data_IF_212357773177
#
_entry.id   IF_212357773177
#
_cell.length_a   1.000
_cell.length_b   1.000
_cell.length_c   1.000
_cell.angle_alpha   90.00
_cell.angle_beta   90.00
_cell.angle_gamma   90.00
#
_symmetry.space_group_name_H-M   'P 1'
#
loop_
_entity.id
_entity.type
_entity.pdbx_description
1 polymer ?
#
# COMPACT_ATOMS: atom_id res chain seq x y z
N UNK A 1 -23.33 -11.67 0.57
CA UNK A 1 -22.63 -10.26 0.74
C UNK A 1 -23.74 -9.08 0.78
N UNK A 2 -24.60 -8.77 0.30
CA UNK A 2 -25.73 -7.87 0.16
C UNK A 2 -26.49 -7.93 1.79
N UNK A 3 -26.35 -8.71 2.10
CA UNK A 3 -27.15 -8.72 3.79
C UNK A 3 -26.24 -8.42 4.94
N UNK A 4 -24.87 -8.81 4.66
CA UNK A 4 -23.83 -8.77 5.63
C UNK A 4 -23.67 -7.21 5.07
N UNK A 5 -23.27 -6.92 3.92
CA UNK A 5 -22.96 -5.68 4.07
C UNK A 5 -24.34 -4.16 4.24
N UNK A 6 -25.30 -4.93 4.59
CA UNK A 6 -26.57 -4.02 5.29
C UNK A 6 -26.67 -4.15 6.81
N UNK A 7 -25.94 -4.81 6.77
CA UNK A 7 -26.45 -5.33 8.62
C UNK A 7 -24.76 -4.48 9.41
N UNK A 8 -23.87 -4.35 8.63
CA UNK A 8 -22.76 -3.67 8.86
C UNK A 8 -22.75 -1.94 8.94
N UNK A 9 -22.74 -1.50 10.48
CA UNK A 9 -22.69 -0.30 10.59
C UNK A 9 -21.32 0.76 10.36
N UNK A 10 -21.55 1.18 9.40
CA UNK A 10 -19.75 1.89 8.59
C UNK A 10 -20.07 3.54 10.00
N UNK A 11 -19.14 3.45 10.84
CA UNK A 11 -18.99 4.71 11.75
C UNK A 11 -18.00 5.75 11.29
N UNK A 12 -16.77 4.55 10.61
CA UNK A 12 -15.71 5.36 10.34
C UNK A 12 -15.63 6.22 8.39
N UNK A 13 -14.85 6.87 8.53
CA UNK A 13 -14.48 7.67 7.05
C UNK A 13 -13.20 7.18 7.10
N UNK A 14 -13.00 6.60 5.74
CA UNK A 14 -11.33 5.87 5.19
C UNK A 14 -10.88 6.99 4.63
N UNK A 15 -9.76 8.04 5.14
CA UNK A 15 -9.01 8.99 4.15
C UNK A 15 -8.03 8.03 3.70
N UNK A 16 -8.56 7.96 2.23
CA UNK A 16 -6.78 7.40 1.20
C UNK A 16 -6.51 8.27 0.20
N UNK A 17 -4.97 8.24 0.25
CA UNK A 17 -3.96 8.97 -0.65
C UNK A 17 -4.71 9.10 -2.36
N UNK A 18 -3.96 9.79 -2.71
CA UNK A 18 -4.14 9.90 -4.06
C UNK A 18 -2.44 9.49 -4.68
N UNK A 19 -3.09 9.41 -6.38
CA UNK A 19 -2.22 8.92 -7.30
C UNK A 19 -0.54 10.32 -7.29
N UNK A 20 -1.14 11.63 -6.91
CA UNK A 20 -0.37 12.47 -6.69
C UNK A 20 0.43 12.90 -5.50
N UNK A 21 0.28 11.56 -4.15
CA UNK A 21 0.78 12.04 -3.25
C UNK A 21 2.61 12.08 -3.40
N UNK A 22 2.80 11.02 -4.49
CA UNK A 22 4.46 11.15 -4.93
C UNK A 22 5.05 12.54 -4.79
N UNK A 23 4.10 13.23 -5.68
CA UNK A 23 4.79 14.92 -6.01
C UNK A 23 4.96 15.55 -4.34
N UNK A 24 3.94 15.32 -3.52
CA UNK A 24 4.00 15.60 -2.27
C UNK A 24 5.21 15.31 -1.45
N UNK A 25 4.94 14.31 -1.85
CA UNK A 25 6.86 13.54 -0.86
C UNK A 25 7.33 14.15 -1.24
N UNK A 26 7.85 14.64 -2.80
CA UNK A 26 9.14 14.77 -3.40
C UNK A 26 9.41 16.30 -2.94
N UNK A 27 8.28 17.22 -3.18
CA UNK A 27 8.20 18.41 -2.02
C UNK A 27 8.66 18.50 -0.97
N UNK A 28 8.29 17.64 -0.25
CA UNK A 28 8.65 17.92 1.05
C UNK A 28 9.84 17.12 1.21
N UNK A 29 10.98 16.97 0.56
CA UNK A 29 12.26 16.49 -0.03
C UNK A 29 13.45 17.12 0.03
N UNK A 30 12.69 18.66 -1.06
CA UNK A 30 13.51 19.31 -1.67
C UNK A 30 13.40 20.72 -0.65
N UNK A 31 11.94 20.95 -0.27
CA UNK A 31 12.04 22.12 1.06
C UNK A 31 12.73 21.56 2.17
N UNK A 32 12.52 20.21 2.25
CA UNK A 32 13.56 20.03 3.62
C UNK A 32 15.06 19.94 3.18
N UNK A 33 15.89 19.50 2.29
CA UNK A 33 17.08 19.87 1.57
C UNK A 33 17.33 21.53 1.27
N UNK A 34 16.15 22.46 0.66
CA UNK A 34 16.92 23.66 1.04
C UNK A 34 16.49 24.48 2.04
N UNK A 35 15.74 24.00 3.08
CA UNK A 35 16.12 24.11 4.50
C UNK A 35 17.44 23.78 5.29
N UNK A 36 18.00 22.81 5.05
CA UNK A 36 19.65 22.20 5.48
C UNK A 36 20.36 22.78 4.76
N UNK A 37 20.76 23.42 3.61
CA UNK A 37 21.63 24.34 2.82
C UNK A 37 21.85 23.08 2.44
N UNK A 38 21.76 22.02 2.06
CA UNK A 38 22.22 21.18 1.38
C UNK A 38 22.33 21.39 0.24
N UNK A 39 23.44 20.87 -1.13
CA UNK A 39 23.98 20.74 -2.05
C UNK A 39 22.80 19.86 -3.28
N UNK A 40 22.12 20.54 -3.52
CA UNK A 40 20.82 19.73 -4.70
C UNK A 40 21.48 19.37 -5.84
N UNK A 41 22.12 19.72 -6.24
CA UNK A 41 22.99 19.49 -7.34
C UNK A 41 23.25 17.75 -7.18
N UNK A 42 24.04 17.28 -5.99
CA UNK A 42 24.59 16.15 -5.81
C UNK A 42 23.38 15.01 -5.18
N UNK A 43 22.05 15.47 -4.76
CA UNK A 43 21.25 14.76 -4.71
C UNK A 43 20.07 14.50 -5.52
N UNK A 44 20.00 12.94 -5.21
CA UNK A 44 18.72 12.93 -6.26
C UNK A 44 17.68 11.87 -5.44
N UNK A 45 16.68 11.80 -5.75
CA UNK A 45 15.24 10.98 -5.12
C UNK A 45 14.90 10.25 -6.13
N UNK A 46 14.63 8.92 -5.16
CA UNK A 46 14.17 7.77 -6.23
C UNK A 46 12.88 6.95 -5.31
N UNK A 47 12.10 6.71 -6.47
CA UNK A 47 10.59 6.15 -6.15
C UNK A 47 10.70 4.68 -6.19
N UNK A 48 9.65 4.02 -5.15
CA UNK A 48 9.76 2.72 -5.78
C UNK A 48 7.74 2.19 -4.79
N UNK A 49 8.14 1.42 -5.31
CA UNK A 49 6.18 0.49 -5.03
C UNK A 49 6.53 -1.09 -3.81
N UNK A 50 5.61 -1.20 -3.19
CA UNK A 50 5.48 -2.77 -2.99
C UNK A 50 4.13 -3.04 -2.70
N UNK A 51 3.69 -4.48 -3.25
CA UNK A 51 2.12 -4.87 -3.01
C UNK A 51 2.31 -5.75 -2.08
N UNK A 52 1.35 -5.80 -1.12
CA UNK A 52 1.02 -6.67 0.05
C UNK A 52 0.19 -7.82 -0.97
N UNK A 53 0.66 -9.25 -0.55
CA UNK A 53 -0.07 -10.26 -1.32
C UNK A 53 -1.32 -10.38 -0.58
N UNK A 54 -2.39 -10.72 -0.99
CA UNK A 54 -3.73 -11.59 -0.31
C UNK A 54 -4.09 -10.36 0.92
N UNK A 55 -3.96 -8.82 0.75
CA UNK A 55 -3.93 -8.11 1.64
C UNK A 55 -4.89 -8.58 2.52
N UNK A 56 -6.07 -9.00 2.45
CA UNK A 56 -7.34 -8.84 3.29
C UNK A 56 -7.16 -10.34 4.18
N UNK A 57 -6.67 -11.39 3.40
CA UNK A 57 -6.33 -12.64 4.00
C UNK A 57 -4.92 -12.65 5.31
N UNK A 58 -4.79 -11.38 5.29
CA UNK A 58 -3.55 -11.13 6.51
C UNK A 58 -4.72 -10.79 7.91
N UNK A 59 -5.44 -10.47 7.59
CA UNK A 59 -6.41 -9.67 8.87
C UNK A 59 -7.21 -11.27 9.20
N UNK A 60 -7.03 -11.53 10.41
CA UNK A 60 -7.91 -12.55 10.88
C UNK A 60 -9.15 -11.49 11.63
N UNK A 61 -10.73 -12.47 10.99
CA UNK A 61 -12.02 -12.40 11.94
C UNK A 61 -12.42 -12.71 13.38
N UNK A 62 -12.65 -11.84 13.79
CA UNK A 62 -13.00 -12.01 15.26
C UNK A 62 -13.76 -13.66 15.40
N UNK A 63 -12.93 -14.22 16.41
CA UNK A 63 -14.24 -15.59 17.09
C UNK A 63 -15.80 -15.43 16.93
N UNK A 64 -16.17 -14.12 17.19
CA UNK A 64 -17.66 -13.95 17.51
C UNK A 64 -17.78 -13.71 15.84
N UNK A 65 -17.69 -13.52 15.07
CA UNK A 65 -17.99 -12.77 13.45
C UNK A 65 -17.86 -14.03 12.92
N UNK A 66 -17.24 -14.97 13.12
CA UNK A 66 -16.78 -16.40 11.97
C UNK A 66 -18.22 -16.68 11.73
N UNK A 67 -19.19 -16.78 12.27
CA UNK A 67 -20.69 -17.65 12.05
C UNK A 67 -21.05 -16.72 10.76
N UNK A 68 -20.81 -15.55 10.98
CA UNK A 68 -21.11 -14.76 8.96
C UNK A 68 -19.91 -14.55 8.11
N UNK A 69 -18.99 -15.32 8.60
CA UNK A 69 -17.76 -15.19 7.36
C UNK A 69 -17.39 -16.73 6.93
N UNK A 70 -18.85 -17.36 6.31
CA UNK A 70 -18.55 -18.56 5.51
C UNK A 70 -19.06 -18.50 4.06
N UNK A 71 -18.00 -19.22 2.97
CA UNK A 71 -18.33 -18.94 1.80
C UNK A 71 -19.07 -20.50 1.61
N UNK A 72 -19.99 -20.54 0.91
CA UNK A 72 -20.85 -21.74 0.13
C UNK A 72 -19.95 -22.03 -1.36
N UNK A 73 -19.51 -23.01 -1.64
CA UNK A 73 -18.97 -23.77 -2.28
C UNK A 73 -19.47 -24.23 -3.37
N UNK A 74 -19.96 -23.91 -4.86
CA UNK A 74 -21.33 -24.70 -5.62
C UNK A 74 -20.76 -25.76 -5.77
N UNK A 75 -21.78 -26.89 -6.05
CA UNK A 75 -21.39 -28.37 -6.45
C UNK A 75 -20.52 -28.12 -7.70
N UNK A 76 -19.26 -29.13 -8.17
CA UNK A 76 -18.83 -29.05 -8.86
C UNK A 76 -19.23 -29.97 -9.90
N UNK A 77 -20.63 -31.05 -9.60
CA UNK A 77 -21.33 -31.74 -10.41
C UNK A 77 -22.62 -32.35 -10.09
N UNK A 78 -23.18 -32.38 -10.74
CA UNK A 78 -24.96 -32.39 -11.13
C UNK A 78 -24.95 -33.74 -9.68
N UNK A 79 -25.77 -33.49 -8.80
CA UNK A 79 -25.93 -33.86 -7.48
C UNK A 79 -25.27 -34.19 -6.19
N UNK A 80 -23.80 -33.19 -6.29
CA UNK A 80 -23.15 -33.13 -5.13
C UNK A 80 -23.23 -32.43 -4.68
N UNK A 81 -23.22 -32.81 -3.04
CA UNK A 81 -23.71 -31.61 -2.00
C UNK A 81 -22.95 -30.36 -1.83
N UNK A 82 -23.71 -29.37 -1.23
CA UNK A 82 -23.30 -28.16 -1.51
C UNK A 82 -22.04 -27.88 0.14
N UNK A 83 -21.04 -27.53 0.03
CA UNK A 83 -20.11 -27.29 0.85
C UNK A 83 -20.01 -25.86 1.00
N UNK A 84 -19.72 -25.74 3.05
CA UNK A 84 -19.39 -24.18 3.46
C UNK A 84 -18.25 -24.29 4.02
N UNK A 85 -17.57 -23.21 3.90
CA UNK A 85 -16.42 -23.12 4.18
C UNK A 85 -16.40 -22.06 5.30
N UNK A 86 -15.96 -21.83 6.27
CA UNK A 86 -15.63 -21.14 7.58
C UNK A 86 -14.67 -20.49 7.12
N UNK A 87 -14.10 -19.38 6.79
CA UNK A 87 -12.97 -18.40 6.03
C UNK A 87 -12.52 -17.70 7.58
N UNK A 88 -11.23 -17.61 7.75
CA UNK A 88 -11.00 -17.45 9.23
C UNK A 88 -10.15 -15.72 9.06
N UNK A 89 -10.38 -15.37 7.89
CA UNK A 89 -9.52 -14.33 7.40
C UNK A 89 -11.32 -13.16 7.35
N UNK A 90 -10.60 -11.63 6.46
CA UNK A 90 -11.39 -10.76 6.12
C UNK A 90 -11.72 -11.40 4.69
N UNK A 91 -12.68 -10.86 4.03
CA UNK A 91 -13.42 -11.31 2.79
C UNK A 91 -13.26 -10.13 1.96
N UNK A 92 -13.02 -10.49 0.25
CA UNK A 92 -13.78 -9.28 -0.26
C UNK A 92 -14.91 -9.10 -0.44
N UNK A 93 -14.96 -7.92 -0.47
CA UNK A 93 -16.44 -7.26 -0.95
C UNK A 93 -17.29 -6.97 0.40
N UNK A 94 -16.71 -7.13 1.20
CA UNK A 94 -17.07 -6.78 2.77
C UNK A 94 -17.03 -5.09 2.83
N UNK A 95 -17.62 -4.68 3.18
CA UNK A 95 -17.41 -2.82 3.91
C UNK A 95 -16.75 -2.86 4.98
N UNK A 96 -16.68 -3.54 6.16
CA UNK A 96 -15.99 -4.20 7.01
C UNK A 96 -14.45 -4.39 6.69
N UNK A 97 -14.10 -5.17 5.72
CA UNK A 97 -13.17 -5.66 5.17
C UNK A 97 -11.76 -4.52 4.98
N UNK A 98 -12.71 -3.40 4.21
CA UNK A 98 -12.15 -2.41 3.47
C UNK A 98 -11.57 -1.38 4.86
N UNK A 99 -12.49 -1.00 5.48
CA UNK A 99 -12.04 -0.04 6.94
C UNK A 99 -11.33 -0.52 7.65
N UNK A 100 -11.30 -2.23 7.92
CA UNK A 100 -10.47 -2.79 8.70
C UNK A 100 -8.83 -2.86 8.26
N UNK A 101 -8.95 -3.10 7.03
CA UNK A 101 -7.68 -3.44 6.43
C UNK A 101 -7.07 -2.34 6.16
N UNK A 102 -7.79 -0.96 5.98
CA UNK A 102 -7.05 0.29 5.99
C UNK A 102 -6.19 0.82 7.24
N UNK A 103 -6.72 0.13 8.53
CA UNK A 103 -6.72 0.71 9.67
C UNK A 103 -5.26 -0.16 9.96
N UNK A 104 -5.19 -1.26 9.23
CA UNK A 104 -3.43 -1.74 9.12
C UNK A 104 -2.40 -1.23 7.82
N UNK A 105 -2.98 -0.99 7.19
CA UNK A 105 -2.12 0.06 6.18
C UNK A 105 -1.54 1.47 6.89
N UNK A 106 -2.89 2.21 7.53
CA UNK A 106 -2.35 3.11 7.91
C UNK A 106 -1.31 3.17 9.10
N UNK A 107 -1.28 1.62 10.06
CA UNK A 107 -0.10 1.45 11.09
C UNK A 107 0.74 1.35 10.41
N UNK A 108 0.67 0.59 9.48
CA UNK A 108 1.79 0.17 8.71
C UNK A 108 2.92 1.51 8.29
N UNK A 109 2.25 2.13 7.30
CA UNK A 109 2.92 3.72 7.36
C UNK A 109 3.37 4.83 7.83
N UNK A 110 2.08 4.56 9.47
CA UNK A 110 3.14 4.64 11.14
C UNK A 110 4.29 4.63 11.33
N UNK A 111 4.14 3.32 11.22
CA UNK A 111 5.67 2.75 11.60
C UNK A 111 6.63 2.90 10.72
N UNK A 112 6.85 2.89 9.52
CA UNK A 112 7.31 3.01 8.77
C UNK A 112 8.01 4.59 8.74
N UNK A 113 6.90 5.43 8.85
CA UNK A 113 7.43 7.15 9.03
C UNK A 113 7.89 7.41 10.41
N UNK A 114 7.60 6.52 11.75
CA UNK A 114 7.67 7.01 13.02
C UNK A 114 9.42 6.40 13.38
N UNK A 115 9.28 4.77 13.46
CA UNK A 115 10.60 4.16 13.30
C UNK A 115 11.71 4.41 12.77
N UNK A 116 11.43 3.92 11.09
CA UNK A 116 12.19 4.25 10.00
C UNK A 116 12.65 5.11 9.13
N UNK A 117 12.19 6.24 9.67
CA UNK A 117 11.59 7.69 9.44
C UNK A 117 12.08 7.46 7.69
N UNK A 118 11.10 6.62 7.14
CA UNK A 118 11.08 6.60 5.82
C UNK A 118 9.27 7.25 5.13
N UNK A 119 9.30 8.33 4.43
CA UNK A 119 8.16 8.55 3.82
C UNK A 119 7.40 7.46 2.66
N UNK A 120 6.65 6.78 3.49
CA UNK A 120 6.10 5.64 2.79
C UNK A 120 4.24 6.37 2.80
N UNK A 121 4.00 6.21 1.33
CA UNK A 121 2.40 6.38 0.98
C UNK A 121 1.70 4.86 1.22
N UNK A 122 0.89 4.42 1.69
CA UNK A 122 -0.28 3.00 1.33
C UNK A 122 -1.84 3.75 0.89
N UNK A 123 -1.89 2.91 0.07
CA UNK A 123 -3.10 2.74 -0.68
C UNK A 123 -3.63 1.22 -0.91
N UNK A 124 -4.69 1.29 0.73
CA UNK A 124 -4.55 -0.35 0.35
C UNK A 124 -3.12 -1.42 1.04
N UNK A 125 -3.39 -2.18 -0.11
CA UNK A 125 -1.53 -3.30 -0.09
C UNK A 125 -1.13 -2.58 -0.75
N UNK A 126 -0.65 -1.45 -2.06
CA UNK A 126 0.14 -1.02 -2.17
C UNK A 126 0.71 0.33 -1.30
N UNK A 127 2.11 0.16 -1.71
CA UNK A 127 3.41 1.21 -0.87
C UNK A 127 3.86 2.43 -2.03
N UNK A 128 3.60 3.22 -2.11
CA UNK A 128 4.67 4.08 -2.53
C UNK A 128 5.78 4.48 -2.03
N UNK A 129 6.97 4.48 -2.11
CA UNK A 129 8.31 4.68 -1.42
C UNK A 129 9.02 5.55 -1.91
N UNK A 130 9.74 6.27 -1.11
CA UNK A 130 10.69 7.42 -1.57
C UNK A 130 11.61 7.29 -0.42
N UNK A 131 12.92 7.51 -1.35
CA UNK A 131 14.16 7.55 -0.76
C UNK A 131 15.30 8.31 -1.65
N UNK A 132 16.01 8.62 -1.11
CA UNK A 132 17.18 9.41 -1.13
C UNK A 132 18.42 8.07 -2.16
N UNK A 133 18.73 8.83 -3.33
CA UNK A 133 20.08 7.75 -4.09
C UNK A 133 21.15 7.04 -3.12
N UNK A 134 21.39 8.22 -2.51
CA UNK A 134 22.98 7.60 -1.91
C UNK A 134 22.62 6.61 -0.14
N UNK A 135 21.13 6.50 0.05
CA UNK A 135 20.42 5.01 0.36
C UNK A 135 20.73 4.07 0.14
N UNK A 136 20.86 3.72 -1.54
CA UNK A 136 21.38 2.38 -2.20
C UNK A 136 19.94 1.61 -1.78
N UNK A 137 18.81 1.73 -1.77
CA UNK A 137 17.41 0.94 -1.43
C UNK A 137 17.06 0.44 0.43
N UNK A 138 18.24 1.13 0.70
CA UNK A 138 18.36 0.67 2.46
C UNK A 138 16.98 0.83 2.96
N UNK A 139 15.97 1.91 2.60
CA UNK A 139 14.73 2.23 3.09
C UNK A 139 13.75 1.18 2.76
N UNK A 140 13.88 0.60 0.99
CA UNK A 140 12.61 -0.08 0.84
C UNK A 140 13.14 -1.82 1.74
N UNK A 141 14.39 -1.79 1.58
CA UNK A 141 14.75 -3.40 2.48
C UNK A 141 14.57 -2.85 3.99
N UNK A 142 14.71 -1.92 4.46
CA UNK A 142 14.23 -1.50 6.06
C UNK A 142 12.17 -1.96 6.32
N UNK A 143 11.76 -1.33 5.29
CA UNK A 143 10.60 -1.58 5.37
C UNK A 143 10.06 -2.96 4.99
N UNK A 144 10.33 -3.96 4.30
CA UNK A 144 10.19 -5.34 3.96
C UNK A 144 10.38 -5.81 5.18
N UNK A 145 11.64 -5.78 5.94
CA UNK A 145 12.28 -6.20 6.98
C UNK A 145 11.19 -6.16 8.22
N UNK A 146 10.78 -4.90 8.28
CA UNK A 146 9.60 -4.32 9.08
C UNK A 146 8.33 -5.32 9.29
N UNK A 147 7.67 -5.30 7.75
CA UNK A 147 6.30 -6.02 7.58
C UNK A 147 6.39 -7.80 7.76
N UNK A 148 7.87 -7.86 7.97
CA UNK A 148 8.15 -9.68 8.04
C UNK A 148 8.28 -9.61 9.50
N UNK A 149 8.89 -8.53 10.33
CA UNK A 149 8.35 -8.86 11.96
C UNK A 149 7.27 -8.79 12.40
N UNK A 150 6.09 -8.08 11.40
CA UNK A 150 4.73 -8.48 11.42
C UNK A 150 4.19 -9.74 11.03
N UNK A 151 5.07 -10.51 10.65
CA UNK A 151 4.45 -11.61 10.27
C UNK A 151 3.24 -11.52 8.87
N UNK A 152 4.11 -10.28 7.90
CA UNK A 152 3.32 -10.11 6.58
C UNK A 152 4.55 -10.00 6.06
N UNK A 153 4.51 -10.20 4.73
CA UNK A 153 5.91 -9.97 3.34
C UNK A 153 5.04 -9.14 2.45
N UNK A 154 5.84 -9.05 1.93
CA UNK A 154 5.39 -8.00 -0.16
C UNK A 154 5.55 -9.18 -0.77
N UNK A 155 5.22 -8.81 -2.35
CA UNK A 155 5.30 -9.95 -3.09
C UNK A 155 6.72 -9.02 -4.09
N UNK A 156 7.47 -10.25 -4.06
CA UNK A 156 8.70 -10.23 -4.74
C UNK A 156 8.40 -9.71 -6.73
N UNK A 157 7.82 -10.90 -6.86
CA UNK A 157 7.75 -10.53 -7.72
C UNK A 157 6.81 -8.91 -8.13
N UNK A 158 6.35 -7.85 -7.46
CA UNK A 158 5.33 -6.49 -7.88
C UNK A 158 6.34 -5.67 -7.29
N UNK A 159 7.54 -6.15 -6.79
CA UNK A 159 8.50 -4.87 -6.29
C UNK A 159 8.80 -4.20 -7.75
N UNK A 160 8.25 -2.78 -7.40
CA UNK A 160 9.17 -1.70 -8.03
C UNK A 160 10.52 -1.30 -7.79
N UNK A 161 11.82 -1.85 -7.75
CA UNK A 161 13.06 -1.18 -6.71
C UNK A 161 12.63 0.14 -7.24
N UNK A 162 13.67 0.84 -6.04
CA UNK A 162 13.95 2.39 -6.09
C UNK A 162 14.42 2.63 -7.54
N UNK A 163 13.77 3.92 -7.90
CA UNK A 163 14.93 4.48 -8.90
C UNK A 163 13.74 5.87 -9.27
N UNK A 164 14.36 6.77 -10.64
CA UNK A 164 14.12 7.36 -10.90
C UNK A 164 12.30 7.93 -11.32
N UNK A 165 11.91 6.39 -11.61
CA UNK A 165 10.29 6.60 -11.97
C UNK A 165 9.49 5.30 -11.63
N UNK A 166 8.15 5.54 -10.83
CA UNK A 166 7.78 4.29 -10.64
C UNK A 166 5.73 4.23 -10.29
N UNK A 167 5.39 3.50 -10.66
CA UNK A 167 3.95 3.23 -11.14
C UNK A 167 2.98 3.29 -9.50
N UNK A 168 2.52 4.14 -9.28
CA UNK A 168 1.56 4.38 -8.48
C UNK A 168 -0.10 4.94 -8.50
N UNK A 169 -0.85 3.77 -8.53
CA UNK A 169 -2.21 4.22 -8.87
C UNK A 169 -2.93 4.22 -10.13
N UNK A 170 -2.02 3.67 -10.75
CA UNK A 170 -2.19 4.21 -12.48
C UNK A 170 -1.56 5.26 -13.16
N UNK A 171 -0.75 6.13 -12.55
CA UNK A 171 0.05 6.60 -13.03
C UNK A 171 1.19 6.59 -13.06
N UNK A 172 2.37 6.77 -14.04
CA UNK A 172 3.90 7.20 -13.81
C UNK A 172 4.21 8.00 -13.36
N UNK A 173 4.98 8.16 -12.04
CA UNK A 173 5.97 9.60 -11.57
C UNK A 173 7.27 9.47 -11.39
N UNK A 174 7.45 10.36 -12.33
CA UNK A 174 9.32 10.23 -12.26
C UNK A 174 10.07 11.98 -11.47
N UNK A 175 10.44 11.41 -10.58
CA UNK A 175 11.02 12.21 -9.43
C UNK A 175 12.37 12.69 -9.58
N UNK A 176 13.21 12.06 -10.49
CA UNK A 176 14.98 12.15 -11.11
C UNK A 176 15.07 13.60 -11.12
N UNK A 177 13.96 15.20 -11.51
CA UNK A 177 14.13 16.08 -11.16
C UNK A 177 13.58 17.16 -9.88
N UNK A 178 13.42 16.20 -9.06
CA UNK A 178 12.79 17.18 -8.01
C UNK A 178 13.59 17.73 -7.53
N UNK A 179 15.08 17.99 -6.97
CA UNK A 179 16.14 18.37 -6.51
C UNK A 179 16.90 19.14 -7.51
N UNK A 180 17.23 18.88 -8.73
CA UNK A 180 17.58 20.00 -9.68
C UNK A 180 16.12 21.15 -9.95
N UNK A 181 15.10 20.65 -10.62
CA UNK A 181 14.43 21.62 -10.96
C UNK A 181 13.18 21.97 -10.43
N UNK A 182 12.76 21.14 -9.32
CA UNK A 182 11.69 20.94 -8.72
C UNK A 182 10.60 20.38 -9.13
N UNK A 183 10.69 19.84 -10.09
CA UNK A 183 9.42 19.10 -10.77
C UNK A 183 9.34 17.36 -10.27
N UNK A 184 8.13 16.91 -10.41
CA UNK A 184 7.59 15.89 -10.56
C UNK A 184 6.70 15.56 -12.04
N UNK A 185 6.82 14.81 -12.76
CA UNK A 185 6.07 14.36 -13.47
C UNK A 185 5.14 13.24 -13.80
N UNK A 186 3.90 13.46 -13.92
CA UNK A 186 3.04 12.06 -14.25
C UNK A 186 2.27 11.45 -15.30
N UNK A 187 2.48 10.70 -15.67
CA UNK A 187 1.71 10.50 -17.17
C UNK A 187 1.01 9.22 -16.80
N UNK A 188 -0.04 9.30 -17.85
CA UNK A 188 -0.52 7.83 -17.93
C UNK A 188 0.18 6.43 -17.64
N UNK A 189 0.10 5.38 -17.36
CA UNK A 189 0.43 3.86 -17.46
C UNK A 189 -0.16 3.69 -19.01
N UNK A 190 0.71 3.20 -19.97
CA UNK A 190 0.46 2.77 -21.13
C UNK A 190 -0.88 1.87 -21.41
N UNK A 191 -0.96 0.53 -20.15
CA UNK A 191 -1.87 -0.21 -19.96
C UNK A 191 -3.32 0.53 -19.74
N UNK A 192 -3.39 2.08 -19.81
CA UNK A 192 -4.49 2.78 -19.32
C UNK A 192 -5.14 4.04 -20.76
N UNK A 193 -4.07 3.41 -21.86
CA UNK A 193 -4.23 4.59 -23.16
C UNK A 193 -4.77 3.56 -23.88
#
# INVERSE_FOLDING_TARGET
QPFQNRATDMTETVGLCTATNPGLVARAFRDTALKLGANLDEMALESGGEDMPDAYLLCPVAPSDLAFNVVEIPPGAKGSERLFLVVYAMLFGFRSSVSNFTRFSVFLQSLARRILAMPVTMFYDDASIHDLASAKGAGQMALNKMLLALGGSFKPEKQQALGASCDFLGLVHRVDRTFTDGVVEFFPREALI
#
